data_IF_389051558476
#
_entry.id   IF_389051558476
#
_cell.length_a   1.000
_cell.length_b   1.000
_cell.length_c   1.000
_cell.angle_alpha   90.00
_cell.angle_beta   90.00
_cell.angle_gamma   90.00
#
_symmetry.space_group_name_H-M   'P 1'
#
loop_
_entity.id
_entity.type
_entity.pdbx_description
1 polymer ?
#
# COMPACT_ATOMS: atom_id res chain seq x y z
N UNK A 1 -19.08 12.56 5.22
CA UNK A 1 -17.76 13.19 4.75
C UNK A 1 -16.23 12.67 4.57
N UNK A 2 -16.35 11.86 3.61
CA UNK A 2 -14.84 11.27 3.06
C UNK A 2 -14.80 11.21 1.80
N UNK A 3 -14.72 12.22 0.99
CA UNK A 3 -14.69 12.22 -0.61
C UNK A 3 -13.71 11.62 -0.70
N UNK A 4 -13.27 11.15 -2.28
CA UNK A 4 -12.38 11.16 -3.44
C UNK A 4 -11.80 9.56 -3.34
N UNK A 5 -11.77 8.85 -4.23
CA UNK A 5 -11.55 9.34 -5.65
C UNK A 5 -12.39 8.15 -6.55
N UNK A 6 -13.14 8.16 -7.65
CA UNK A 6 -13.40 7.61 -9.06
C UNK A 6 -12.17 6.92 -9.81
N UNK A 7 -11.94 6.06 -10.32
CA UNK A 7 -11.12 5.62 -11.50
C UNK A 7 -10.44 4.66 -11.52
N UNK A 8 -9.39 3.90 -12.67
CA UNK A 8 -9.73 4.02 -13.65
C UNK A 8 -9.86 2.38 -14.14
N UNK A 9 -10.38 2.41 -15.25
CA UNK A 9 -11.27 1.33 -16.17
C UNK A 9 -9.77 0.98 -17.29
N UNK A 10 -9.40 -0.02 -17.18
CA UNK A 10 -8.65 -1.40 -18.22
C UNK A 10 -7.25 -0.86 -18.87
N UNK A 11 -6.12 -1.42 -18.77
CA UNK A 11 -5.47 -2.01 -20.06
C UNK A 11 -4.47 -2.61 -19.46
N UNK A 12 -3.67 -3.74 -20.00
CA UNK A 12 -3.00 -4.60 -20.65
C UNK A 12 -1.90 -5.48 -19.56
N UNK A 13 -2.04 -6.79 -19.99
CA UNK A 13 -1.01 -7.73 -19.45
C UNK A 13 -0.38 -8.01 -18.44
N UNK A 14 0.16 -7.25 -17.51
CA UNK A 14 0.94 -6.81 -16.61
C UNK A 14 -0.03 -6.31 -15.19
N UNK A 15 0.11 -7.37 -14.19
CA UNK A 15 -0.87 -6.33 -12.93
C UNK A 15 -0.31 -5.08 -13.08
N UNK A 16 -1.02 -3.61 -12.70
CA UNK A 16 -0.69 -2.28 -13.00
C UNK A 16 0.27 -2.26 -11.75
N UNK A 17 1.04 -1.25 -12.08
CA UNK A 17 2.32 -0.62 -10.91
C UNK A 17 0.98 -0.32 -10.16
N UNK A 18 1.48 -0.96 -9.12
CA UNK A 18 1.06 0.54 -7.76
C UNK A 18 1.16 1.72 -7.61
N UNK A 19 0.40 2.80 -7.36
CA UNK A 19 0.89 3.94 -6.68
C UNK A 19 1.07 4.68 -5.56
N UNK A 20 1.15 5.83 -5.09
CA UNK A 20 1.67 5.80 -3.61
C UNK A 20 0.27 5.75 -2.63
N UNK A 21 -0.65 6.29 -3.41
CA UNK A 21 -1.87 6.46 -2.84
C UNK A 21 -2.54 5.18 -2.47
N UNK A 22 -2.50 3.44 -3.53
CA UNK A 22 -2.75 2.54 -3.25
C UNK A 22 -2.36 1.81 -1.96
N UNK A 23 -0.69 2.18 -2.22
CA UNK A 23 -0.20 1.38 -0.93
C UNK A 23 -0.12 2.00 0.20
N UNK A 24 -0.57 3.63 0.28
CA UNK A 24 -1.27 4.28 1.98
C UNK A 24 -2.33 3.37 2.27
N UNK A 25 -3.09 3.21 1.33
CA UNK A 25 -4.43 2.60 1.60
C UNK A 25 -4.32 1.19 2.43
N UNK A 26 -3.43 0.30 1.76
CA UNK A 26 -2.85 -1.11 2.29
C UNK A 26 -2.05 -0.98 3.27
N UNK A 27 -1.08 -0.32 3.66
CA UNK A 27 -0.63 0.11 5.13
C UNK A 27 -1.43 0.41 6.13
N UNK A 28 -2.35 1.95 5.69
CA UNK A 28 -3.75 1.61 6.93
C UNK A 28 -4.41 0.62 6.76
N UNK A 29 -4.85 -0.22 6.01
CA UNK A 29 -5.88 -1.50 6.30
C UNK A 29 -4.48 -2.06 7.15
N UNK A 30 -3.65 -2.38 6.83
CA UNK A 30 -2.77 -3.56 7.68
C UNK A 30 -2.32 -2.82 9.51
N UNK A 31 -2.30 -1.40 9.43
CA UNK A 31 -2.41 -0.74 11.03
C UNK A 31 -3.89 -0.80 11.73
N UNK A 32 -5.10 -0.43 10.63
CA UNK A 32 -6.71 -0.98 11.21
C UNK A 32 -7.02 -2.57 11.69
N UNK A 33 -5.76 -3.50 11.30
CA UNK A 33 -6.35 -4.82 11.37
C UNK A 33 -5.22 -5.52 12.39
N UNK A 34 -4.33 -4.28 13.57
CA UNK A 34 -3.76 -4.46 14.85
C UNK A 34 -1.87 -4.96 14.40
N UNK A 35 -1.90 -4.27 12.73
CA UNK A 35 0.37 -4.35 12.41
C UNK A 35 0.38 -2.98 13.19
N UNK A 36 0.97 -2.55 14.54
CA UNK A 36 1.34 -1.42 14.75
C UNK A 36 2.92 -1.18 14.38
N UNK A 37 3.64 -2.12 14.47
CA UNK A 37 5.14 -2.30 14.10
C UNK A 37 5.47 -2.35 12.52
N UNK A 38 6.65 -1.90 12.37
CA UNK A 38 6.99 -1.37 10.91
C UNK A 38 7.06 -3.05 10.26
N UNK A 39 7.62 -4.19 11.09
CA UNK A 39 7.66 -5.37 10.48
C UNK A 39 6.37 -5.91 10.46
N UNK A 40 5.26 -6.30 11.25
CA UNK A 40 4.32 -6.72 11.07
C UNK A 40 3.56 -6.16 10.00
N UNK A 41 3.63 -4.57 9.84
CA UNK A 41 2.62 -3.89 8.34
C UNK A 41 3.78 -4.77 7.26
N UNK A 42 4.84 -4.44 6.91
CA UNK A 42 5.85 -4.88 6.07
C UNK A 42 5.50 -6.06 5.30
N UNK A 43 5.11 -7.18 6.76
CA UNK A 43 4.61 -8.56 6.59
C UNK A 43 3.52 -9.03 5.80
N UNK A 44 2.49 -7.74 6.01
CA UNK A 44 1.09 -7.92 5.61
C UNK A 44 1.10 -7.43 4.29
N UNK A 45 1.79 -6.13 4.01
CA UNK A 45 1.82 -5.49 2.40
C UNK A 45 2.33 -6.17 1.78
N UNK A 46 3.38 -6.60 1.75
CA UNK A 46 4.75 -6.85 0.88
C UNK A 46 4.32 -8.25 -0.07
N UNK A 47 3.18 -9.09 0.38
CA UNK A 47 2.79 -9.87 -0.65
C UNK A 47 1.93 -9.24 -1.58
N UNK A 48 1.17 -8.40 -1.42
CA UNK A 48 0.02 -7.55 -2.21
C UNK A 48 1.17 -6.79 -3.26
N UNK A 49 2.11 -5.87 -3.12
CA UNK A 49 3.07 -4.90 -3.80
C UNK A 49 4.05 -5.39 -4.27
N UNK A 50 4.54 -6.81 -3.77
CA UNK A 50 5.87 -7.55 -4.28
C UNK A 50 5.44 -7.44 -6.20
N UNK A 51 7.09 -7.51 -6.96
CA UNK A 51 6.72 -6.81 -8.42
C UNK A 51 5.65 -5.75 -8.66
N UNK A 52 4.97 -5.17 -8.02
CA UNK A 52 4.29 -3.82 -8.25
C UNK A 52 4.25 -2.57 -8.03
N UNK A 53 5.13 -2.99 -6.91
CA UNK A 53 5.66 -1.41 -6.14
C UNK A 53 7.44 -1.88 -5.57
N UNK A 54 7.93 -0.72 -5.42
CA UNK A 54 9.55 -0.61 -4.69
C UNK A 54 9.54 -0.94 -3.63
N UNK A 55 10.31 -1.85 -2.45
CA UNK A 55 10.00 -2.17 -1.53
C UNK A 55 10.75 -1.25 -0.39
N UNK A 56 11.62 -0.33 -1.13
CA UNK A 56 12.53 0.83 -0.30
C UNK A 56 11.17 1.73 -0.32
N UNK A 57 10.40 2.02 -1.12
CA UNK A 57 9.12 3.15 -1.02
C UNK A 57 8.22 2.91 -0.31
N UNK A 58 7.88 1.71 0.24
CA UNK A 58 7.18 1.07 0.90
C UNK A 58 7.58 1.41 2.00
N UNK A 59 8.41 0.64 2.58
CA UNK A 59 8.96 1.09 3.89
C UNK A 59 9.51 2.33 4.43
N UNK A 60 9.45 3.63 3.40
CA UNK A 60 9.05 4.73 3.75
C UNK A 60 7.86 5.13 3.79
N UNK A 61 7.19 4.75 3.38
CA UNK A 61 5.28 5.26 3.34
C UNK A 61 4.90 4.84 4.76
N UNK A 62 5.36 3.11 4.92
CA UNK A 62 5.08 2.54 6.67
C UNK A 62 5.60 3.21 7.70
N UNK A 63 6.65 3.71 7.58
CA UNK A 63 7.65 4.73 8.29
C UNK A 63 6.94 6.05 8.71
N UNK A 64 5.80 6.70 7.68
CA UNK A 64 5.28 8.08 7.18
C UNK A 64 3.98 7.59 8.40
N UNK A 65 3.02 6.44 7.82
CA UNK A 65 1.72 6.08 8.36
C UNK A 65 2.25 5.91 9.98
N UNK A 66 3.29 5.05 10.36
CA UNK A 66 2.96 4.67 11.88
C UNK A 66 4.21 5.76 12.47
N UNK A 67 4.24 6.90 12.05
CA UNK A 67 5.09 8.04 12.88
C UNK A 67 3.87 8.77 13.23
#
# INVERSE_FOLDING_TARGET
EKESAESAIIQVYLPPALSEAEVRDLVREAIDGGATEMGAVMGRIMPKIKGRFDGKEANRLVREELA
#
